data_IF_164690658976
#
_entry.id   IF_164690658976
#
_cell.length_a   1.000
_cell.length_b   1.000
_cell.length_c   1.000
_cell.angle_alpha   90.00
_cell.angle_beta   90.00
_cell.angle_gamma   90.00
#
_symmetry.space_group_name_H-M   'P 1'
#
loop_
_entity.id
_entity.type
_entity.pdbx_description
1 polymer ?
#
# COMPACT_ATOMS: atom_id res chain seq x y z
N UNK A 1 -9.16 -14.94 -11.09
CA UNK A 1 -8.13 -15.14 -12.48
C UNK A 1 -7.53 -13.45 -12.77
N UNK A 2 -6.36 -14.02 -13.59
CA UNK A 2 -6.02 -12.66 -14.35
C UNK A 2 -5.81 -12.87 -16.07
N UNK A 3 -6.57 -11.48 -16.35
CA UNK A 3 -6.75 -11.20 -17.71
C UNK A 3 -5.57 -10.30 -18.32
N UNK A 4 -4.77 -10.79 -19.21
CA UNK A 4 -3.61 -9.95 -19.40
C UNK A 4 -4.46 -9.13 -21.08
N UNK A 5 -4.83 -9.74 -21.94
CA UNK A 5 -5.34 -9.47 -23.10
C UNK A 5 -6.65 -10.52 -23.84
N UNK A 6 -7.10 -9.62 -24.23
CA UNK A 6 -8.18 -9.91 -25.37
C UNK A 6 -8.09 -9.63 -27.23
N UNK A 7 -8.22 -10.33 -27.79
CA UNK A 7 -8.01 -10.37 -29.21
C UNK A 7 -9.29 -10.56 -30.15
N UNK A 8 -9.32 -9.73 -30.48
CA UNK A 8 -11.01 -9.73 -31.64
C UNK A 8 -10.54 -9.62 -33.07
N UNK A 9 -10.64 -11.07 -33.11
CA UNK A 9 -10.62 -11.57 -34.61
C UNK A 9 -11.71 -11.65 -35.64
N UNK A 10 -11.53 -11.90 -36.84
CA UNK A 10 -12.57 -12.04 -37.84
C UNK A 10 -13.26 -10.91 -38.41
N UNK A 11 -12.68 -9.79 -38.68
CA UNK A 11 -13.26 -8.34 -39.44
C UNK A 11 -12.60 -8.32 -40.80
N UNK A 12 -13.74 -8.44 -41.55
CA UNK A 12 -13.40 -8.46 -42.65
C UNK A 12 -12.62 -7.07 -43.01
N UNK A 13 -11.11 -7.04 -43.95
CA UNK A 13 -10.13 -6.06 -44.10
C UNK A 13 -9.95 -5.15 -43.08
N UNK A 14 -9.79 -5.68 -41.83
CA UNK A 14 -9.22 -5.08 -40.46
C UNK A 14 -8.53 -5.64 -39.95
N UNK A 15 -7.23 -5.21 -39.36
CA UNK A 15 -6.27 -5.91 -38.16
C UNK A 15 -6.82 -6.71 -36.63
N UNK A 16 -6.23 -7.40 -36.26
CA UNK A 16 -7.24 -7.71 -35.28
C UNK A 16 -7.42 -6.58 -34.10
N UNK A 17 -7.99 -6.55 -33.41
CA UNK A 17 -8.72 -6.00 -32.07
C UNK A 17 -7.69 -6.34 -30.99
N UNK A 18 -6.79 -5.62 -30.60
CA UNK A 18 -6.57 -5.84 -29.10
C UNK A 18 -6.89 -5.26 -27.91
N UNK A 19 -7.26 -5.50 -26.57
CA UNK A 19 -7.90 -4.81 -25.86
C UNK A 19 -6.98 -5.75 -24.75
N UNK A 20 -5.53 -4.57 -23.88
CA UNK A 20 -4.92 -5.05 -22.95
C UNK A 20 -5.63 -4.57 -21.73
N UNK A 21 -5.57 -5.64 -21.02
CA UNK A 21 -6.74 -5.46 -19.48
C UNK A 21 -5.58 -5.70 -18.36
N UNK A 22 -4.63 -6.56 -18.05
CA UNK A 22 -3.71 -6.93 -17.36
C UNK A 22 -4.27 -6.09 -15.56
N UNK A 23 -5.60 -7.35 -15.35
CA UNK A 23 -6.25 -7.04 -14.32
C UNK A 23 -6.87 -8.39 -13.55
N UNK A 24 -6.94 -8.39 -12.44
CA UNK A 24 -8.01 -9.45 -11.82
C UNK A 24 -9.15 -9.59 -12.38
N UNK A 25 -9.56 -10.47 -12.13
CA UNK A 25 -11.33 -10.88 -12.70
C UNK A 25 -11.86 -11.54 -11.18
N UNK A 26 -12.13 -11.32 -10.17
CA UNK A 26 -13.34 -11.96 -9.66
C UNK A 26 -14.30 -12.90 -9.86
N UNK A 27 -14.93 -13.06 -9.25
CA UNK A 27 -16.22 -14.43 -9.43
C UNK A 27 -17.63 -13.30 -9.62
N UNK A 28 -18.24 -13.54 -10.27
CA UNK A 28 -19.85 -12.89 -10.04
C UNK A 28 -20.40 -12.46 -9.00
N UNK A 29 -19.93 -13.77 -7.66
CA UNK A 29 -20.67 -13.75 -6.95
C UNK A 29 -19.96 -13.31 -6.13
N UNK A 30 -19.10 -12.52 -6.15
CA UNK A 30 -18.07 -11.57 -4.95
C UNK A 30 -18.13 -10.48 -5.48
N UNK A 31 -18.11 -9.62 -6.72
CA UNK A 31 -18.70 -8.82 -6.93
C UNK A 31 -19.40 -8.86 -8.25
N UNK A 32 -20.73 -8.32 -7.89
CA UNK A 32 -21.60 -7.82 -9.28
C UNK A 32 -21.62 -6.91 -10.05
N UNK A 33 -20.78 -6.28 -9.90
CA UNK A 33 -20.27 -5.12 -10.81
C UNK A 33 -19.57 -5.44 -12.16
N UNK A 34 -19.63 -5.12 -13.63
CA UNK A 34 -19.17 -5.55 -14.53
C UNK A 34 -18.04 -5.29 -14.52
N UNK A 35 -17.27 -5.62 -15.03
CA UNK A 35 -15.97 -5.54 -15.81
C UNK A 35 -15.84 -5.12 -17.26
N UNK A 36 -15.30 -3.47 -17.33
CA UNK A 36 -15.42 -3.18 -18.50
C UNK A 36 -14.11 -2.97 -18.91
N UNK A 37 -13.28 -3.13 -20.35
CA UNK A 37 -11.72 -3.35 -20.89
C UNK A 37 -12.33 -1.93 -21.91
N UNK A 38 -11.00 -1.40 -22.25
CA UNK A 38 -11.05 -0.27 -23.29
C UNK A 38 -9.88 -0.77 -24.42
N UNK A 39 -9.98 -0.71 -25.48
CA UNK A 39 -8.56 -1.08 -26.75
C UNK A 39 -7.29 -0.03 -26.09
N UNK A 40 -6.31 -0.10 -26.85
CA UNK A 40 -5.34 0.59 -26.57
C UNK A 40 -5.31 2.25 -27.10
N UNK A 41 -6.19 2.15 -27.89
CA UNK A 41 -6.65 4.06 -28.57
C UNK A 41 -7.10 4.78 -26.98
N UNK A 42 -6.43 5.69 -27.30
CA UNK A 42 -6.38 6.51 -25.93
C UNK A 42 -6.83 8.38 -26.48
N UNK A 43 -8.01 8.49 -25.68
CA UNK A 43 -9.26 9.81 -25.83
C UNK A 43 -9.18 10.35 -24.81
N UNK A 44 -8.85 12.10 -25.00
CA UNK A 44 -9.33 13.06 -24.47
C UNK A 44 -10.82 13.02 -23.80
N UNK A 45 -11.44 13.65 -22.69
CA UNK A 45 -12.36 13.33 -22.35
C UNK A 45 -13.51 13.77 -23.62
N UNK A 46 -13.17 14.97 -24.04
CA UNK A 46 -13.66 15.72 -25.36
C UNK A 46 -13.71 14.73 -26.28
N UNK A 47 -12.81 13.86 -26.43
CA UNK A 47 -12.98 13.49 -28.04
C UNK A 47 -13.23 11.92 -27.62
N UNK A 48 -13.68 11.58 -26.46
CA UNK A 48 -13.97 9.82 -26.54
C UNK A 48 -15.45 9.93 -27.18
N UNK A 49 -15.96 8.63 -27.88
CA UNK A 49 -17.10 8.37 -28.91
C UNK A 49 -18.03 8.29 -27.92
N UNK A 50 -19.11 9.02 -28.00
CA UNK A 50 -20.44 9.12 -27.83
C UNK A 50 -21.21 7.66 -26.90
N UNK A 51 -20.65 6.76 -27.37
CA UNK A 51 -20.97 5.31 -26.86
C UNK A 51 -20.60 4.85 -26.12
N UNK A 52 -19.07 5.57 -26.10
CA UNK A 52 -18.23 4.84 -24.86
C UNK A 52 -18.10 5.88 -23.62
N UNK A 53 -18.73 7.05 -23.50
CA UNK A 53 -18.79 8.31 -22.89
C UNK A 53 -19.66 7.43 -21.35
N UNK A 54 -20.75 7.32 -21.54
CA UNK A 54 -21.22 6.63 -20.58
C UNK A 54 -20.75 5.85 -19.78
N UNK A 55 -19.72 4.52 -20.39
CA UNK A 55 -18.66 3.39 -19.53
C UNK A 55 -17.72 3.95 -18.87
N UNK A 56 -17.19 5.21 -19.45
CA UNK A 56 -16.48 6.00 -18.91
C UNK A 56 -16.78 6.18 -17.52
N UNK A 57 -17.65 7.12 -17.84
CA UNK A 57 -17.74 7.57 -16.40
C UNK A 57 -18.21 6.47 -15.48
N UNK A 58 -19.45 5.51 -15.59
CA UNK A 58 -19.39 4.44 -14.58
C UNK A 58 -18.88 3.49 -13.87
N UNK A 59 -17.28 3.60 -14.96
CA UNK A 59 -15.72 3.04 -14.53
C UNK A 59 -15.24 3.81 -13.52
N UNK A 60 -14.98 5.28 -13.78
CA UNK A 60 -14.89 6.43 -12.94
C UNK A 60 -15.61 6.35 -11.45
N UNK A 61 -16.27 6.28 -11.75
CA UNK A 61 -17.51 5.96 -11.07
C UNK A 61 -16.90 5.01 -9.50
N UNK A 62 -17.17 3.66 -9.99
CA UNK A 62 -17.00 2.06 -9.66
C UNK A 62 -15.30 2.28 -8.62
N UNK A 63 -14.21 3.07 -9.72
CA UNK A 63 -12.87 3.59 -9.22
C UNK A 63 -13.20 4.24 -7.97
N UNK A 64 -13.59 5.44 -8.11
CA UNK A 64 -13.99 6.04 -6.45
C UNK A 64 -14.50 5.49 -5.74
N UNK A 65 -15.43 5.31 -5.77
CA UNK A 65 -16.34 3.94 -4.37
C UNK A 65 -16.91 5.73 -4.18
N UNK A 66 -17.43 4.95 -3.19
CA UNK A 66 -18.51 5.62 -2.24
C UNK A 66 -17.99 6.93 -0.73
N UNK A 67 -16.63 6.39 -0.48
CA UNK A 67 -16.06 7.10 0.85
C UNK A 67 -16.42 6.10 2.16
N UNK A 68 -17.34 5.06 1.79
CA UNK A 68 -17.62 4.61 3.17
C UNK A 68 -17.10 2.97 3.30
N UNK A 69 -17.48 2.49 4.48
CA UNK A 69 -17.09 1.14 4.40
C UNK A 69 -15.71 0.66 4.47
N UNK A 70 -15.45 -0.77 4.87
CA UNK A 70 -14.35 -1.35 5.03
C UNK A 70 -13.72 -2.09 3.45
N UNK A 71 -12.53 -1.37 3.09
CA UNK A 71 -12.15 -2.37 2.04
C UNK A 71 -12.21 -3.87 1.95
N UNK A 72 -12.12 -4.46 0.81
CA UNK A 72 -12.47 -5.45 0.19
C UNK A 72 -11.30 -6.33 -0.42
N UNK A 73 -10.24 -7.13 -0.17
CA UNK A 73 -8.97 -7.67 -0.83
C UNK A 73 -9.60 -7.17 -2.50
N UNK A 74 -10.98 -7.52 -3.14
CA UNK A 74 -11.43 -7.78 -4.58
C UNK A 74 -11.46 -6.74 -4.97
N UNK A 75 -11.44 -5.69 -4.52
CA UNK A 75 -12.36 -4.29 -4.57
C UNK A 75 -11.16 -2.92 -5.40
N UNK A 76 -11.63 -2.66 -6.01
CA UNK A 76 -10.10 -1.47 -6.81
C UNK A 76 -10.81 -0.37 -6.23
N UNK A 77 -11.25 0.30 -5.54
CA UNK A 77 -11.43 1.82 -4.85
C UNK A 77 -10.52 2.36 -4.48
N UNK A 78 -10.23 3.54 -4.95
CA UNK A 78 -8.92 4.53 -4.65
C UNK A 78 -9.36 5.67 -4.19
N UNK A 79 -9.58 5.68 -3.03
CA UNK A 79 -9.80 6.57 -2.31
C UNK A 79 -8.47 7.25 -0.95
N UNK A 80 -8.76 8.25 -0.48
CA UNK A 80 -7.66 8.90 0.43
C UNK A 80 -8.27 9.25 1.93
N UNK A 81 -7.29 8.76 2.29
CA UNK A 81 -7.68 8.77 4.09
C UNK A 81 -5.46 9.75 4.63
N UNK A 82 -6.00 9.95 5.98
CA UNK A 82 -4.50 10.28 6.64
C UNK A 82 -3.99 9.21 7.26
N UNK A 83 -2.37 9.22 7.80
CA UNK A 83 -2.02 8.32 8.45
C UNK A 83 -2.25 8.50 9.73
N UNK A 84 -3.49 7.59 9.86
CA UNK A 84 -3.99 7.15 11.37
C UNK A 84 -3.69 5.93 11.94
N UNK A 85 -3.44 4.98 11.20
CA UNK A 85 -3.06 3.62 11.43
C UNK A 85 -1.67 2.83 11.83
N UNK A 86 -0.64 3.92 12.47
CA UNK A 86 0.77 3.70 12.16
C UNK A 86 1.20 3.26 13.70
N UNK A 87 -0.05 3.95 14.54
CA UNK A 87 -0.46 3.24 16.03
C UNK A 87 -0.96 2.15 16.07
N UNK A 88 -0.63 1.73 17.85
CA UNK A 88 -1.53 0.49 17.91
C UNK A 88 -1.71 0.56 19.39
N UNK A 89 -2.57 1.61 19.98
CA UNK A 89 -3.00 2.04 21.11
C UNK A 89 -3.67 1.21 21.93
N UNK A 90 -4.63 0.16 21.36
CA UNK A 90 -5.96 -0.96 22.20
C UNK A 90 -4.72 -1.93 22.22
N UNK A 91 -3.55 -2.36 21.88
CA UNK A 91 -2.71 -3.38 22.44
C UNK A 91 -1.39 -2.99 23.70
N UNK A 92 -1.21 -1.96 23.40
CA UNK A 92 -0.22 -0.59 24.56
C UNK A 92 -0.76 0.55 24.06
N UNK A 93 -1.00 1.27 25.30
CA UNK A 93 -0.90 3.06 25.30
C UNK A 93 0.70 3.64 24.55
N UNK A 94 1.33 3.30 25.08
CA UNK A 94 2.67 3.82 24.58
C UNK A 94 3.04 3.53 23.07
N UNK A 95 2.17 2.85 22.10
CA UNK A 95 2.23 3.06 21.00
C UNK A 95 1.33 3.37 20.19
N UNK A 96 0.74 4.63 20.87
CA UNK A 96 -0.15 5.51 20.52
C UNK A 96 0.63 6.25 19.40
N UNK A 97 0.21 6.73 18.62
CA UNK A 97 1.07 7.36 17.30
C UNK A 97 -0.09 8.98 17.01
N UNK A 98 0.52 10.14 16.81
CA UNK A 98 0.02 11.34 16.54
C UNK A 98 -0.38 10.90 15.20
N UNK A 99 -2.01 11.57 14.46
CA UNK A 99 -2.10 11.45 13.30
C UNK A 99 -1.65 12.64 12.46
N UNK A 100 -1.02 11.79 11.28
CA UNK A 100 0.01 12.29 10.41
C UNK A 100 -0.73 12.99 8.79
N UNK A 101 -1.32 14.21 8.70
CA UNK A 101 -1.84 14.71 7.57
C UNK A 101 -3.69 15.35 8.12
N UNK A 102 -4.18 16.75 7.73
CA UNK A 102 -5.41 16.78 7.80
C UNK A 102 -5.30 17.99 8.85
N UNK A 103 -4.31 18.50 9.52
CA UNK A 103 -4.14 19.69 10.13
C UNK A 103 -2.56 20.17 9.01
N UNK A 104 -2.86 21.70 9.99
CA UNK A 104 -1.76 22.13 9.76
C UNK A 104 -0.37 22.44 10.81
N UNK A 105 -0.28 21.53 12.11
CA UNK A 105 0.58 21.56 12.82
C UNK A 105 1.43 19.91 11.93
N UNK A 106 1.07 19.15 11.33
CA UNK A 106 1.46 17.99 10.86
C UNK A 106 1.19 17.61 9.93
N UNK A 107 1.30 18.68 8.59
CA UNK A 107 0.79 18.46 7.56
C UNK A 107 1.88 17.09 6.78
N UNK A 108 0.61 16.32 5.87
CA UNK A 108 1.43 14.91 5.69
C UNK A 108 0.38 14.63 4.19
N UNK A 109 1.07 13.96 3.38
CA UNK A 109 0.48 13.27 2.44
C UNK A 109 -0.51 12.37 2.62
N UNK A 110 -1.71 12.18 1.63
CA UNK A 110 -2.73 11.51 1.82
C UNK A 110 -2.03 9.68 1.12
N UNK A 111 -2.99 8.17 2.08
CA UNK A 111 -2.74 7.19 2.01
C UNK A 111 -3.95 6.75 1.33
N UNK A 112 -3.66 5.67 0.61
CA UNK A 112 -5.01 4.80 0.43
C UNK A 112 -5.82 4.66 1.08
N UNK A 113 -7.32 4.90 1.66
CA UNK A 113 -8.07 4.88 2.71
C UNK A 113 -8.21 3.02 2.53
N UNK A 114 -8.47 2.41 3.90
CA UNK A 114 -8.21 1.33 4.18
C UNK A 114 -9.53 1.00 4.65
N UNK A 115 -10.44 2.09 5.49
CA UNK A 115 -11.65 2.25 6.03
C UNK A 115 -12.08 1.07 7.00
N UNK A 116 -11.24 0.23 7.96
CA UNK A 116 -11.62 -0.47 9.08
C UNK A 116 -11.71 0.43 10.36
N UNK A 117 -12.47 -0.39 11.11
CA UNK A 117 -12.74 0.34 12.39
C UNK A 117 -12.06 0.84 13.30
N UNK A 118 -12.48 2.03 13.94
CA UNK A 118 -11.58 2.54 14.83
C UNK A 118 -11.35 2.16 16.14
N UNK A 119 -9.96 2.61 16.53
CA UNK A 119 -9.73 1.86 18.09
C UNK A 119 -10.84 2.39 19.06
N UNK A 120 -11.02 1.16 20.33
CA UNK A 120 -11.76 1.38 21.04
C UNK A 120 -10.83 2.71 22.14
N UNK A 121 -9.83 2.69 22.57
CA UNK A 121 -9.20 3.91 23.11
C UNK A 121 -8.59 4.96 22.65
N UNK A 122 -8.92 4.75 21.09
CA UNK A 122 -8.53 6.07 21.04
C UNK A 122 -9.20 6.56 18.93
N UNK A 123 -10.72 7.01 19.20
CA UNK A 123 -11.79 7.10 17.89
C UNK A 123 -10.64 8.11 16.85
N UNK A 124 -9.75 8.19 17.17
CA UNK A 124 -9.41 8.82 15.65
C UNK A 124 -7.95 8.07 15.19
N UNK A 125 -7.95 7.18 15.71
CA UNK A 125 -6.65 5.87 15.19
C UNK A 125 -7.71 4.71 14.63
N UNK A 126 -6.72 4.35 13.51
CA UNK A 126 -7.89 3.33 12.90
C UNK A 126 -7.09 2.03 13.37
N UNK A 127 -7.59 0.89 13.51
CA UNK A 127 -7.12 -0.64 14.18
C UNK A 127 -6.26 -1.17 12.89
N UNK A 128 -5.11 -1.66 13.95
CA UNK A 128 -3.48 -1.82 12.91
C UNK A 128 -4.17 -3.62 12.65
N UNK A 129 -4.16 -3.46 11.46
CA UNK A 129 -3.56 -5.24 11.28
C UNK A 129 -2.50 -5.57 10.12
N UNK A 130 -2.39 -6.67 10.39
CA UNK A 130 -0.88 -7.17 9.34
C UNK A 130 -1.42 -7.12 7.50
N UNK A 131 -2.91 -6.88 7.40
CA UNK A 131 -2.74 -6.55 5.81
C UNK A 131 -3.84 -5.74 5.76
N UNK A 132 -2.50 -4.90 4.67
CA UNK A 132 -3.02 -3.38 4.43
C UNK A 132 -3.83 -3.88 3.00
N UNK A 133 -5.02 -2.96 2.75
CA UNK A 133 -5.53 -2.97 1.83
C UNK A 133 -4.94 -2.20 1.03
N UNK A 134 -5.08 -2.79 -0.21
CA UNK A 134 -4.29 -1.67 -1.41
C UNK A 134 -5.51 -2.20 -2.85
N UNK A 135 -5.86 -1.45 -3.83
CA UNK A 135 -6.47 -2.05 -4.42
C UNK A 135 -6.14 -3.25 -5.39
N UNK A 136 -6.93 -4.18 -5.72
CA UNK A 136 -6.38 -5.52 -6.06
C UNK A 136 -5.12 -5.20 -7.42
N UNK A 137 -5.41 -4.80 -8.51
CA UNK A 137 -4.54 -4.82 -9.41
C UNK A 137 -3.10 -4.37 -8.84
N UNK A 138 -3.43 -3.38 -8.31
CA UNK A 138 -1.72 -3.02 -7.48
C UNK A 138 -1.53 -3.97 -6.33
N UNK A 139 -1.75 -4.61 -5.75
CA UNK A 139 -1.52 -5.72 -5.04
C UNK A 139 0.09 -6.74 -5.82
N UNK A 140 0.61 -7.25 -5.82
CA UNK A 140 1.74 -8.26 -5.83
C UNK A 140 1.19 -9.72 -6.27
N UNK A 141 1.37 -10.54 -7.03
CA UNK A 141 1.10 -11.76 -7.60
C UNK A 141 1.80 -12.50 -5.81
N UNK A 142 1.12 -13.86 -5.55
CA UNK A 142 1.74 -14.34 -4.90
C UNK A 142 2.91 -14.96 -4.89
N UNK A 143 3.24 -15.15 -6.05
CA UNK A 143 4.59 -15.02 -6.30
C UNK A 143 5.96 -14.42 -5.81
N UNK A 144 5.49 -13.27 -6.87
CA UNK A 144 6.06 -12.16 -6.60
C UNK A 144 6.31 -11.43 -4.94
N UNK A 145 5.40 -11.83 -4.25
CA UNK A 145 5.22 -11.54 -2.85
C UNK A 145 6.18 -12.43 -2.15
N UNK A 146 6.00 -13.55 -2.28
CA UNK A 146 6.96 -14.33 -1.74
C UNK A 146 8.51 -13.88 -1.91
N UNK A 147 8.60 -13.57 -3.40
CA UNK A 147 10.34 -13.36 -3.47
C UNK A 147 10.42 -11.55 -2.66
N UNK A 148 9.80 -11.01 -2.54
CA UNK A 148 9.84 -9.73 -2.14
C UNK A 148 10.03 -9.97 -0.53
N UNK A 149 8.96 -10.52 -0.02
CA UNK A 149 8.99 -11.24 1.26
C UNK A 149 10.32 -11.47 2.03
N UNK A 150 11.02 -12.44 0.67
CA UNK A 150 12.14 -13.69 0.95
C UNK A 150 13.25 -12.30 1.11
N UNK A 151 12.95 -11.31 0.61
CA UNK A 151 13.73 -10.34 0.32
C UNK A 151 14.42 -9.02 1.59
N UNK A 152 13.54 -8.45 1.77
CA UNK A 152 13.92 -7.35 3.46
C UNK A 152 12.02 -7.43 3.43
N UNK A 153 12.10 -6.73 4.41
CA UNK A 153 11.26 -6.00 5.72
C UNK A 153 10.33 -6.65 6.98
N UNK A 154 10.19 -8.11 6.69
CA UNK A 154 9.39 -8.42 8.23
C UNK A 154 10.35 -9.07 8.76
N UNK A 155 11.35 -9.24 9.02
CA UNK A 155 11.75 -9.88 10.69
C UNK A 155 12.74 -8.38 10.98
N UNK A 156 12.48 -7.40 11.00
CA UNK A 156 12.85 -6.19 11.80
C UNK A 156 11.55 -5.87 13.08
N UNK A 157 10.43 -6.69 13.19
CA UNK A 157 9.86 -5.76 14.61
C UNK A 157 9.46 -6.66 15.38
N UNK A 158 9.44 -8.01 15.30
CA UNK A 158 9.50 -9.19 16.09
C UNK A 158 10.81 -10.05 16.06
N UNK A 159 11.93 -9.88 16.76
CA UNK A 159 12.39 -10.53 17.64
C UNK A 159 13.93 -9.88 17.95
N UNK A 160 13.73 -9.54 19.49
CA UNK A 160 14.58 -9.02 20.49
C UNK A 160 14.55 -8.01 21.41
N UNK A 161 13.33 -7.86 22.14
CA UNK A 161 13.98 -7.35 22.91
C UNK A 161 12.71 -7.66 24.44
N UNK A 162 13.67 -7.71 25.72
CA UNK A 162 14.92 -7.26 26.51
C UNK A 162 15.07 -8.51 27.15
N UNK A 163 16.75 -8.68 26.37
CA UNK A 163 17.44 -9.34 27.02
C UNK A 163 18.82 -8.74 27.11
N UNK A 164 18.71 -7.27 27.67
CA UNK A 164 20.37 -6.66 28.14
C UNK A 164 19.55 -5.46 28.80
N UNK A 165 19.18 -6.02 29.99
CA UNK A 165 18.91 -4.57 31.34
C UNK A 165 19.60 -5.29 32.21
N UNK A 166 21.06 -5.01 32.14
CA UNK A 166 22.08 -5.47 32.86
C UNK A 166 23.44 -5.58 32.29
N UNK A 167 23.86 -4.28 32.10
CA UNK A 167 25.19 -4.20 31.25
C UNK A 167 25.82 -2.56 31.64
N UNK A 168 26.65 -2.37 32.33
CA UNK A 168 27.11 -1.13 32.24
C UNK A 168 27.73 -0.76 30.83
N UNK A 169 27.08 0.35 30.29
CA UNK A 169 27.52 0.81 29.08
C UNK A 169 28.13 1.65 29.50
N UNK A 170 29.12 2.11 29.85
CA UNK A 170 30.47 3.17 29.74
C UNK A 170 30.97 2.97 28.34
N UNK A 171 30.79 3.83 27.77
CA UNK A 171 31.42 3.91 26.76
C UNK A 171 33.26 4.23 27.37
N UNK A 172 33.71 3.19 26.30
CA UNK A 172 35.12 3.38 26.35
C UNK A 172 35.93 4.88 25.77
N UNK A 173 37.03 5.01 26.43
CA UNK A 173 37.75 6.72 26.33
C UNK A 173 38.25 6.40 25.19
N UNK A 174 38.28 7.93 24.39
CA UNK A 174 39.36 7.74 23.20
C UNK A 174 40.80 7.36 23.60
N UNK A 175 41.66 6.94 22.91
CA UNK A 175 43.21 7.09 22.58
C UNK A 175 43.42 8.62 22.39
N UNK A 176 44.51 9.37 22.64
CA UNK A 176 45.50 9.84 22.64
C UNK A 176 46.76 9.58 22.04
N UNK A 177 47.50 8.31 20.65
CA UNK A 177 48.64 8.24 20.59
C UNK A 177 50.11 9.25 20.66
N UNK A 178 50.65 9.89 21.62
CA UNK A 178 52.40 10.49 21.49
C UNK A 178 53.11 10.10 21.90
N UNK A 179 53.95 10.27 21.55
CA UNK A 179 55.83 9.90 21.52
C UNK A 179 56.32 9.22 22.20
N UNK A 180 57.34 8.32 21.70
CA UNK A 180 58.22 8.11 22.04
C UNK A 180 59.31 8.78 22.12
N UNK A 181 60.06 8.65 23.44
CA UNK A 181 62.14 8.64 23.06
C UNK A 181 62.25 8.00 24.02
N UNK A 182 63.13 7.17 24.25
CA UNK A 182 64.43 6.98 25.12
C UNK A 182 64.69 6.98 26.76
N UNK A 183 65.42 6.04 27.01
CA UNK A 183 66.53 6.01 27.58
C UNK A 183 66.74 5.65 29.50
N UNK A 184 67.14 4.90 29.55
CA UNK A 184 68.36 4.67 31.21
C UNK A 184 67.79 4.51 32.02
N UNK A 185 67.28 3.12 32.63
CA UNK A 185 68.47 2.70 33.68
C UNK A 185 68.71 3.63 35.50
N UNK A 186 68.58 2.14 36.18
CA UNK A 186 69.00 2.17 37.50
C UNK A 186 68.52 1.37 38.07
#
# INVERSE_FOLDING_TARGET
>A
MFLTDIVLDGFQDSDPITVSCNSWIHSKFDNPQKRVFFTHKSYLPSQTPSGLKRLRNEELEVLRGNGVGERKSFERIYDYDVYNDLGNPDSDPNKKRPVLGGNKELPYPRRCRTGRPRCKTDPNSETKTNIFYVPRDESFSEVKQNDVLGKDVVLGVSCGGPIAADGDCRQGSWIPILHGHRSVVQ
#
